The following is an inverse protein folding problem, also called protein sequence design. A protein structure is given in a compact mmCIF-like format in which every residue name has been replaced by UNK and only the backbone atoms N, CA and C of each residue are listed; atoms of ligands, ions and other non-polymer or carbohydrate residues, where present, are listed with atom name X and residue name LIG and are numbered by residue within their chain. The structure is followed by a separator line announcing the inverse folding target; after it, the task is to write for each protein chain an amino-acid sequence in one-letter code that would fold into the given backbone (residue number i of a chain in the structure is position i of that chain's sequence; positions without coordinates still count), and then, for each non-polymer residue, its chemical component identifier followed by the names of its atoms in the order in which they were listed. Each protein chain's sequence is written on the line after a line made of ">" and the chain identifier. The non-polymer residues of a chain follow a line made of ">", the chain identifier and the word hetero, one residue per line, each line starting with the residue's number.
data_IF_228898166163
#
_entry.id   IF_228898166163
#
_cell.length_a   1.000
_cell.length_b   1.000
_cell.length_c   1.000
_cell.angle_alpha   90.00
_cell.angle_beta   90.00
_cell.angle_gamma   90.00
#
_symmetry.space_group_name_H-M   'P 1'
#
loop_
_entity.id
_entity.type
_entity.pdbx_description
1 polymer ?
#
# COMPACT_ATOMS: atom_id res chain seq x y z
N UNK A 1 -30.30 -30.78 -6.58
CA UNK A 1 -28.90 -30.73 -6.27
C UNK A 1 -28.79 -30.71 -4.74
N UNK A 2 -27.74 -31.40 -4.28
CA UNK A 2 -26.84 -31.90 -2.96
C UNK A 2 -26.08 -30.69 -3.07
N UNK A 3 -25.77 -30.27 -1.24
CA UNK A 3 -25.34 -29.25 -1.12
C UNK A 3 -23.30 -29.58 -1.71
N UNK A 4 -23.28 -30.64 -1.82
CA UNK A 4 -21.90 -30.91 -2.45
C UNK A 4 -22.21 -30.50 -3.71
N UNK A 5 -23.27 -30.87 -4.64
CA UNK A 5 -23.23 -30.42 -5.88
C UNK A 5 -22.83 -29.27 -5.97
N UNK A 6 -23.20 -28.23 -5.07
CA UNK A 6 -23.51 -26.44 -5.69
C UNK A 6 -22.00 -26.42 -5.27
N UNK A 7 -21.26 -26.85 -4.45
CA UNK A 7 -19.87 -26.79 -4.02
C UNK A 7 -18.92 -26.97 -5.02
N UNK A 8 -19.17 -28.36 -5.63
CA UNK A 8 -18.46 -28.67 -6.82
C UNK A 8 -18.23 -27.67 -8.45
N UNK A 9 -19.85 -26.99 -8.52
CA UNK A 9 -20.26 -26.44 -9.47
C UNK A 9 -19.45 -25.09 -9.26
N UNK A 10 -19.44 -24.22 -8.21
CA UNK A 10 -18.76 -23.21 -7.29
C UNK A 10 -17.26 -23.06 -8.13
N UNK A 11 -16.80 -24.21 -7.39
CA UNK A 11 -15.56 -24.59 -7.37
C UNK A 11 -15.11 -24.75 -8.79
N UNK A 12 -15.84 -25.16 -9.70
CA UNK A 12 -15.49 -25.32 -11.05
C UNK A 12 -15.63 -24.17 -11.65
N UNK A 13 -16.76 -23.08 -11.33
CA UNK A 13 -16.54 -22.01 -11.78
C UNK A 13 -15.59 -21.12 -11.95
N UNK A 14 -15.13 -21.09 -10.37
CA UNK A 14 -13.51 -20.38 -9.89
C UNK A 14 -12.63 -21.07 -10.73
N UNK A 15 -12.82 -21.90 -11.00
CA UNK A 15 -11.31 -22.69 -11.71
C UNK A 15 -11.58 -22.46 -13.24
N UNK A 16 -12.85 -22.63 -13.73
CA UNK A 16 -12.72 -21.72 -15.01
C UNK A 16 -12.48 -20.53 -15.54
N UNK A 17 -12.79 -19.72 -14.59
CA UNK A 17 -12.85 -18.15 -14.19
C UNK A 17 -11.08 -17.86 -13.97
N UNK A 18 -10.34 -18.97 -13.45
CA UNK A 18 -9.30 -18.47 -12.77
C UNK A 18 -8.22 -18.27 -14.34
N UNK A 19 -7.97 -18.82 -15.32
CA UNK A 19 -7.31 -18.56 -16.62
C UNK A 19 -7.59 -17.15 -17.22
N UNK A 20 -8.90 -16.42 -16.75
CA UNK A 20 -9.34 -15.17 -17.10
C UNK A 20 -8.65 -13.63 -16.40
N UNK A 21 -8.37 -14.42 -15.01
CA UNK A 21 -8.11 -13.23 -13.44
C UNK A 21 -6.70 -13.34 -14.54
N UNK A 22 -6.78 -11.98 -15.17
CA UNK A 22 -4.95 -11.56 -15.20
C UNK A 22 -4.69 -10.72 -13.85
N UNK A 23 -4.09 -11.23 -12.76
CA UNK A 23 -3.42 -10.11 -11.91
C UNK A 23 -2.48 -9.37 -12.64
N UNK A 24 -2.71 -7.88 -12.74
CA UNK A 24 -1.44 -7.35 -13.49
C UNK A 24 -0.28 -6.77 -12.67
N UNK A 25 1.03 -7.69 -13.30
CA UNK A 25 2.33 -8.00 -12.38
C UNK A 25 2.66 -6.37 -12.21
N UNK A 26 2.30 -5.71 -11.47
CA UNK A 26 2.97 -4.20 -10.87
C UNK A 26 4.33 -4.24 -10.56
N UNK A 27 5.01 -4.14 -11.61
CA UNK A 27 6.22 -3.49 -10.74
C UNK A 27 6.48 -2.20 -11.39
N UNK A 28 6.14 -1.37 -10.01
CA UNK A 28 6.46 0.04 -10.08
C UNK A 28 7.99 0.35 -10.27
N UNK A 29 8.11 1.21 -11.23
CA UNK A 29 9.46 1.74 -11.12
C UNK A 29 10.56 1.99 -10.08
N UNK A 30 11.38 1.72 -9.86
CA UNK A 30 12.38 1.96 -8.47
C UNK A 30 13.49 2.87 -8.71
N UNK A 31 14.08 4.36 -8.10
CA UNK A 31 15.13 4.61 -7.85
C UNK A 31 15.69 4.74 -6.58
N UNK A 32 16.95 4.07 -6.22
CA UNK A 32 17.70 3.84 -5.32
C UNK A 32 18.49 4.81 -5.23
N UNK A 33 19.11 5.74 -4.68
CA UNK A 33 20.30 6.64 -3.81
C UNK A 33 20.76 6.33 -2.92
N UNK A 34 22.16 5.99 -2.97
CA UNK A 34 23.30 5.18 -1.57
C UNK A 34 24.08 6.83 -1.78
N UNK A 35 24.38 7.43 -0.96
CA UNK A 35 25.65 7.89 -0.62
C UNK A 35 26.42 7.18 0.23
N UNK A 36 27.72 6.63 -0.74
CA UNK A 36 28.83 6.13 -0.01
C UNK A 36 29.67 6.59 0.88
N UNK A 37 30.30 7.85 0.00
CA UNK A 37 30.72 8.74 0.66
C UNK A 37 30.30 10.34 0.47
N UNK A 38 30.57 11.12 1.49
CA UNK A 38 30.08 12.18 1.81
C UNK A 38 30.28 13.16 0.16
N UNK A 39 29.01 13.27 -0.43
CA UNK A 39 29.42 13.61 -1.90
C UNK A 39 29.47 13.02 -2.82
N UNK A 40 29.57 11.52 -2.64
CA UNK A 40 29.18 10.63 -3.61
C UNK A 40 28.45 9.05 -3.68
N UNK A 41 27.56 9.41 -4.58
CA UNK A 41 26.21 8.44 -4.56
C UNK A 41 26.26 7.49 -6.02
N UNK A 42 25.92 6.28 -5.53
CA UNK A 42 25.38 5.30 -6.09
C UNK A 42 24.10 5.01 -6.37
N UNK A 43 23.71 5.15 -7.61
CA UNK A 43 22.44 5.20 -7.89
C UNK A 43 21.59 4.18 -8.55
N UNK A 44 20.67 3.07 -8.47
CA UNK A 44 20.36 1.88 -9.35
C UNK A 44 18.46 2.34 -9.26
N UNK A 45 18.27 2.29 -11.08
CA UNK A 45 17.16 2.81 -11.12
C UNK A 45 16.92 1.16 -11.91
N UNK A 46 15.59 0.90 -11.50
CA UNK A 46 14.81 -0.30 -11.90
C UNK A 46 13.59 0.36 -12.80
N UNK A 47 13.16 0.13 -14.28
CA UNK A 47 12.68 0.18 -15.12
C UNK A 47 12.09 -0.85 -15.26
N UNK A 48 10.77 -1.34 -15.06
CA UNK A 48 9.98 -2.47 -15.68
C UNK A 48 9.54 -2.14 -17.15
N UNK A 49 9.55 -3.22 -17.48
CA UNK A 49 9.14 -3.70 -18.87
C UNK A 49 8.05 -4.20 -19.36
N UNK A 50 6.86 -3.70 -20.16
CA UNK A 50 5.78 -4.10 -20.46
C UNK A 50 5.47 -4.11 -21.45
N UNK A 51 4.85 -5.44 -21.80
CA UNK A 51 4.21 -5.64 -23.17
C UNK A 51 5.72 -5.63 -23.88
N UNK A 52 6.67 -6.09 -23.48
CA UNK A 52 8.12 -5.99 -24.43
C UNK A 52 8.76 -4.71 -25.05
N UNK A 53 8.06 -3.66 -24.34
CA UNK A 53 8.48 -2.07 -24.13
C UNK A 53 8.91 -1.66 -22.77
N UNK A 54 10.12 -0.69 -22.42
CA UNK A 54 10.76 0.36 -21.68
C UNK A 54 9.32 1.41 -21.64
N UNK A 55 8.81 1.40 -20.50
CA UNK A 55 8.43 3.34 -20.26
C UNK A 55 9.09 3.70 -20.92
N UNK A 56 8.90 4.89 -21.18
CA UNK A 56 9.60 6.43 -21.77
C UNK A 56 9.67 6.92 -20.19
N UNK A 57 10.65 6.95 -19.08
CA UNK A 57 10.48 7.14 -17.85
C UNK A 57 11.97 7.47 -17.72
N UNK A 58 12.55 8.52 -17.03
CA UNK A 58 13.88 8.45 -16.96
C UNK A 58 14.46 9.33 -15.90
N UNK A 59 14.95 9.23 -14.96
CA UNK A 59 15.16 10.01 -13.62
C UNK A 59 16.19 10.94 -14.12
N UNK A 60 15.79 12.21 -13.64
CA UNK A 60 16.69 13.59 -14.27
C UNK A 60 17.18 13.85 -12.88
N UNK A 61 18.73 14.27 -13.02
CA UNK A 61 19.68 14.91 -11.92
C UNK A 61 20.09 16.49 -11.96
N UNK A 62 20.17 17.19 -11.36
CA UNK A 62 20.93 18.58 -11.22
C UNK A 62 22.21 18.33 -12.35
N UNK A 63 22.07 18.94 -13.23
CA UNK A 63 23.31 19.57 -14.10
C UNK A 63 24.95 19.16 -13.57
N UNK A 64 24.88 19.54 -12.30
CA UNK A 64 26.13 18.76 -11.54
C UNK A 64 26.58 17.53 -11.60
N UNK A 65 25.60 16.78 -11.68
CA UNK A 65 25.70 15.30 -10.91
C UNK A 65 25.85 14.49 -12.58
N UNK A 66 26.78 14.47 -12.82
CA UNK A 66 27.40 13.88 -14.23
C UNK A 66 27.45 11.88 -13.69
N UNK A 67 26.86 11.43 -14.54
CA UNK A 67 26.89 9.71 -14.36
C UNK A 67 28.41 9.54 -14.98
N UNK A 68 28.75 8.53 -13.86
CA UNK A 68 29.64 7.84 -14.19
C UNK A 68 29.68 6.39 -13.90
N UNK A 69 30.54 5.59 -14.69
CA UNK A 69 30.18 3.97 -14.43
C UNK A 69 29.02 3.90 -14.74
N UNK A 70 28.50 3.80 -15.41
CA UNK A 70 27.13 3.52 -16.11
C UNK A 70 27.17 1.65 -16.22
N UNK A 71 26.26 1.01 -15.85
CA UNK A 71 26.22 -0.26 -16.18
C UNK A 71 24.85 -0.33 -16.47
N UNK A 72 24.33 -1.14 -17.34
CA UNK A 72 22.62 -1.71 -17.71
C UNK A 72 22.97 -2.95 -17.91
N UNK A 73 21.70 -3.80 -16.92
CA UNK A 73 21.89 -4.95 -16.78
C UNK A 73 20.47 -5.74 -16.93
N UNK A 74 20.17 -6.28 -17.96
CA UNK A 74 18.41 -6.89 -18.23
C UNK A 74 17.98 -7.57 -17.31
N UNK A 75 16.87 -7.61 -16.79
CA UNK A 75 16.38 -9.03 -16.28
C UNK A 75 14.86 -9.49 -16.33
N UNK A 76 14.65 -10.23 -16.19
CA UNK A 76 13.12 -10.91 -16.64
C UNK A 76 12.32 -9.78 -16.02
N UNK A 77 11.48 -8.74 -17.19
CA UNK A 77 10.04 -7.66 -16.69
C UNK A 77 11.15 -6.21 -16.17
N UNK A 78 12.95 -6.21 -16.26
CA UNK A 78 12.84 -5.50 -15.87
C UNK A 78 14.02 -4.74 -16.39
N UNK A 79 14.58 -3.55 -16.51
CA UNK A 79 16.04 -3.17 -16.83
C UNK A 79 16.53 -2.72 -15.50
N UNK A 80 17.47 -2.64 -15.05
CA UNK A 80 18.53 -2.47 -14.42
C UNK A 80 19.65 -1.59 -14.78
N UNK A 81 19.32 -0.39 -14.46
CA UNK A 81 20.74 0.55 -14.47
C UNK A 81 21.47 1.01 -13.57
N UNK A 82 22.79 1.30 -13.44
CA UNK A 82 23.22 1.45 -11.79
C UNK A 82 24.52 2.39 -12.73
N UNK A 83 24.75 3.28 -11.98
CA UNK A 83 26.02 4.45 -12.05
C UNK A 83 26.45 5.05 -10.95
N UNK A 84 26.79 6.12 -11.00
CA UNK A 84 27.37 6.90 -9.85
C UNK A 84 27.61 8.22 -9.95
N UNK A 85 27.75 9.30 -9.29
CA UNK A 85 28.03 10.52 -9.37
C UNK A 85 28.22 11.51 -8.27
N UNK A 86 29.16 12.24 -8.58
CA UNK A 86 29.35 13.43 -7.46
C UNK A 86 28.72 14.25 -8.05
N UNK A 87 28.26 14.61 -6.58
CA UNK A 87 27.52 16.22 -6.46
C UNK A 87 27.07 15.99 -5.22
N UNK A 88 26.51 17.50 -4.56
CA UNK A 88 25.62 17.56 -3.72
C UNK A 88 24.24 17.63 -4.18
N UNK A 89 23.74 16.33 -3.73
CA UNK A 89 21.90 15.97 -3.85
C UNK A 89 21.59 16.47 -2.59
N UNK A 90 21.89 17.10 -1.39
CA UNK A 90 21.53 17.29 -0.46
C UNK A 90 20.07 19.05 -0.31
N UNK A 91 20.12 19.70 -1.41
CA UNK A 91 19.50 20.74 -1.54
C UNK A 91 18.83 20.62 -3.39
N UNK A 92 19.02 19.67 -3.81
CA UNK A 92 18.60 18.99 -5.25
C UNK A 92 16.84 18.91 -4.85
N UNK A 93 16.61 19.15 -6.51
CA UNK A 93 15.28 17.97 -6.73
C UNK A 93 15.77 17.22 -7.41
N UNK A 94 15.22 16.02 -7.35
CA UNK A 94 14.76 14.35 -8.63
C UNK A 94 13.54 14.62 -9.17
N UNK A 95 13.40 14.77 -10.24
CA UNK A 95 12.08 14.28 -11.34
C UNK A 95 12.42 13.29 -12.29
N UNK A 96 11.26 12.71 -12.36
CA UNK A 96 11.09 11.21 -13.39
C UNK A 96 10.39 12.27 -14.89
N UNK A 97 11.09 12.51 -15.83
CA UNK A 97 10.60 12.65 -16.95
C UNK A 97 9.64 11.88 -17.78
N UNK A 98 8.66 11.94 -18.56
CA UNK A 98 8.23 11.56 -18.96
C UNK A 98 6.88 10.85 -18.05
N UNK A 99 6.84 10.17 -16.88
CA UNK A 99 6.02 9.84 -15.43
C UNK A 99 4.37 10.55 -15.57
N UNK A 100 4.65 12.62 -16.08
CA UNK A 100 3.03 12.67 -16.20
C UNK A 100 2.44 12.10 -17.30
N UNK A 101 2.65 11.39 -18.08
CA UNK A 101 2.50 10.96 -19.43
C UNK A 101 2.04 9.17 -18.81
N UNK A 102 2.10 8.84 -17.91
CA UNK A 102 2.10 7.24 -17.42
C UNK A 102 0.99 7.03 -16.50
N UNK A 103 0.46 5.67 -15.62
CA UNK A 103 -0.16 5.72 -14.56
C UNK A 103 0.69 4.53 -13.67
N UNK A 104 1.40 4.83 -14.02
CA UNK A 104 2.56 4.35 -12.70
C UNK A 104 2.92 5.08 -11.98
N UNK A 105 3.66 4.66 -10.75
CA UNK A 105 4.21 5.24 -9.63
C UNK A 105 5.62 4.72 -9.99
N UNK A 106 6.21 5.81 -9.31
CA UNK A 106 8.04 5.88 -8.81
C UNK A 106 8.48 5.98 -7.38
N UNK A 107 8.85 4.54 -7.15
CA UNK A 107 8.77 4.57 -5.96
C UNK A 107 10.70 5.00 -5.91
N UNK A 108 11.00 6.23 -4.83
CA UNK A 108 12.48 6.90 -4.19
C UNK A 108 13.18 6.70 -2.52
N UNK A 109 14.02 5.43 -2.91
CA UNK A 109 15.01 5.90 -1.79
C UNK A 109 15.87 6.52 -1.60
N UNK A 110 16.18 7.34 -0.23
CA UNK A 110 17.58 8.26 0.02
C UNK A 110 18.16 7.37 0.90
N UNK A 111 19.54 6.89 0.92
CA UNK A 111 20.25 6.60 1.93
C UNK A 111 21.00 7.52 2.23
N UNK A 112 21.42 8.38 3.10
CA UNK A 112 22.52 9.31 2.95
C UNK A 112 23.62 8.75 3.79
N UNK A 113 25.08 9.40 4.13
CA UNK A 113 25.69 8.69 4.77
C UNK A 113 25.81 8.20 5.93
N UNK A 114 25.53 9.26 6.81
CA UNK A 114 25.12 9.50 8.27
C UNK A 114 23.49 9.80 9.15
N UNK A 115 22.59 9.05 8.24
CA UNK A 115 21.29 9.88 8.22
C UNK A 115 19.96 8.84 7.91
N UNK A 116 19.26 8.61 8.65
CA UNK A 116 18.14 7.78 8.50
C UNK A 116 17.56 7.64 6.86
N UNK A 117 17.68 6.33 6.07
CA UNK A 117 16.83 6.64 4.88
C UNK A 117 15.40 6.98 4.63
N UNK A 118 15.44 8.08 3.67
CA UNK A 118 14.10 8.48 3.32
C UNK A 118 13.43 7.89 2.13
N UNK A 119 12.25 7.62 2.11
CA UNK A 119 11.30 6.75 0.57
C UNK A 119 10.14 8.49 0.75
N UNK A 120 10.44 7.96 -0.82
CA UNK A 120 8.83 9.08 -1.20
C UNK A 120 8.69 8.34 -2.72
N UNK A 121 7.37 8.38 -3.03
CA UNK A 121 6.65 8.16 -4.08
C UNK A 121 6.34 9.65 -5.00
N UNK A 122 6.74 9.21 -6.58
CA UNK A 122 6.74 10.43 -7.57
C UNK A 122 5.36 9.92 -8.18
N UNK A 123 4.19 10.62 -8.04
CA UNK A 123 2.59 10.43 -9.18
C UNK A 123 3.04 10.85 -10.29
N UNK A 124 2.12 10.49 -11.38
CA UNK A 124 2.38 11.50 -12.53
C UNK A 124 1.46 13.10 -12.51
N UNK A 125 1.29 12.97 -10.88
CA UNK A 125 0.59 14.33 -11.06
C UNK A 125 1.39 15.39 -10.30
N UNK A 126 2.37 14.52 -9.75
CA UNK A 126 3.82 15.27 -8.64
C UNK A 126 5.46 14.66 -9.49
N UNK A 127 5.74 14.84 -10.25
CA UNK A 127 6.41 14.11 -10.71
C UNK A 127 8.78 14.64 -10.59
N UNK A 128 8.29 15.40 -9.42
CA UNK A 128 9.33 16.22 -8.83
C UNK A 128 9.13 15.63 -7.29
N UNK A 129 10.68 15.79 -6.98
CA UNK A 129 10.86 15.83 -5.40
C UNK A 129 11.62 16.79 -5.43
N UNK A 130 11.88 17.26 -4.04
CA UNK A 130 12.70 18.33 -3.63
C UNK A 130 13.09 17.55 -2.14
N UNK A 131 14.42 17.80 -2.25
CA UNK A 131 15.13 16.53 -1.45
C UNK A 131 15.55 17.92 0.22
N UNK A 132 15.36 18.80 -0.16
CA UNK A 132 15.54 20.15 0.64
C UNK A 132 14.16 20.30 1.83
N UNK A 133 12.87 19.38 1.44
CA UNK A 133 12.17 20.04 1.84
C UNK A 133 11.35 18.43 3.02
N UNK A 134 11.15 18.58 4.26
CA UNK A 134 10.48 17.71 5.13
C UNK A 134 9.22 17.14 4.84
N UNK A 135 9.19 16.02 5.01
CA UNK A 135 8.38 15.27 4.76
C UNK A 135 7.17 16.25 3.90
N UNK A 136 6.55 15.97 2.76
CA UNK A 136 5.93 17.28 2.47
C UNK A 136 4.27 17.14 2.63
N UNK A 137 4.08 16.53 3.65
CA UNK A 137 2.51 15.94 4.07
C UNK A 137 2.49 16.37 5.73
N UNK A 138 1.85 17.97 6.15
CA UNK A 138 1.59 18.06 7.39
C UNK A 138 1.38 17.19 8.07
N UNK A 139 2.07 16.59 9.79
CA UNK A 139 1.84 15.83 9.72
C UNK A 139 0.12 15.15 9.92
N UNK A 140 -0.76 16.55 10.30
CA UNK A 140 -2.15 16.36 10.45
C UNK A 140 -3.09 16.14 9.11
N UNK A 141 -2.01 16.21 8.14
CA UNK A 141 -2.53 15.47 6.53
C UNK A 141 -2.88 14.15 6.83
N UNK A 142 -1.99 13.14 7.72
CA UNK A 142 -2.44 11.93 7.89
C UNK A 142 -3.44 11.80 8.56
N UNK A 143 -4.28 12.36 8.91
CA UNK A 143 -5.48 12.23 9.62
C UNK A 143 -6.75 12.15 8.73
N UNK A 144 -6.53 13.11 7.63
CA UNK A 144 -7.40 13.13 6.35
C UNK A 144 -7.34 11.83 5.63
N UNK A 145 -6.04 11.32 5.31
CA UNK A 145 -5.09 9.88 4.49
C UNK A 145 -5.95 8.90 5.18
N UNK A 146 -6.53 9.29 6.51
CA UNK A 146 -6.93 7.92 7.52
C UNK A 146 -8.52 7.85 6.77
N UNK A 147 -9.02 8.96 6.88
CA UNK A 147 -10.69 9.13 6.65
C UNK A 147 -10.15 8.81 5.07
N UNK A 148 -10.03 9.32 4.21
CA UNK A 148 -10.27 8.91 2.68
C UNK A 148 -9.51 7.68 2.37
N UNK A 149 -8.29 6.87 2.98
CA UNK A 149 -8.60 5.72 2.82
C UNK A 149 -9.79 4.67 2.92
N UNK A 150 -10.46 5.07 3.89
CA UNK A 150 -11.54 4.16 4.56
C UNK A 150 -13.17 4.60 3.30
N UNK A 151 -13.25 5.82 3.29
CA UNK A 151 -14.33 6.20 2.34
C UNK A 151 -14.12 6.30 0.75
N UNK A 152 -12.78 6.00 0.54
CA UNK A 152 -12.56 5.42 -0.91
C UNK A 152 -12.13 3.92 -1.37
N UNK A 153 -11.75 3.56 0.11
CA UNK A 153 -11.48 2.08 0.14
C UNK A 153 -12.72 1.01 -0.48
N UNK A 154 -13.16 0.82 -1.40
CA UNK A 154 -14.39 -0.15 -1.15
C UNK A 154 -14.35 -1.41 -0.38
N UNK A 155 -13.48 -2.04 -0.53
CA UNK A 155 -12.80 -3.59 -0.05
C UNK A 155 -13.45 -2.89 1.66
N UNK A 156 -12.45 -1.99 2.28
CA UNK A 156 -13.20 -1.31 3.47
C UNK A 156 -14.67 -0.88 3.95
N UNK A 157 -15.51 -0.36 3.23
CA UNK A 157 -17.07 0.03 3.38
C UNK A 157 -17.60 -1.35 3.13
N UNK A 158 -17.12 -2.46 2.02
CA UNK A 158 -17.61 -3.71 1.78
C UNK A 158 -17.45 -4.77 3.45
N UNK A 159 -16.57 -4.34 3.69
CA UNK A 159 -16.24 -5.10 5.16
C UNK A 159 -17.26 -4.19 5.77
N UNK A 160 -17.06 -2.77 6.01
CA UNK A 160 -17.81 -2.20 7.04
C UNK A 160 -19.65 -2.73 6.78
N UNK A 161 -19.93 -2.78 6.31
CA UNK A 161 -21.07 -2.87 5.58
C UNK A 161 -21.33 -4.54 6.37
N UNK A 162 -20.96 -5.24 5.34
CA UNK A 162 -21.06 -6.42 5.99
C UNK A 162 -20.58 -6.80 7.77
N UNK A 163 -19.99 -6.13 8.33
CA UNK A 163 -19.80 -6.10 9.59
C UNK A 163 -21.37 -5.82 10.35
N UNK A 164 -22.22 -4.65 9.77
CA UNK A 164 -23.64 -3.95 10.15
C UNK A 164 -24.46 -5.04 10.02
N UNK A 165 -24.27 -5.91 9.14
CA UNK A 165 -25.59 -7.32 9.04
C UNK A 165 -25.37 -8.17 9.74
N UNK A 166 -24.48 -8.47 10.49
CA UNK A 166 -24.06 -9.07 11.49
C UNK A 166 -24.70 -9.05 13.19
N UNK A 167 -24.01 -7.76 12.81
CA UNK A 167 -23.73 -7.53 14.27
C UNK A 167 -24.40 -6.78 14.85
N UNK A 168 -24.68 -6.58 16.28
CA UNK A 168 -26.03 -5.55 16.98
C UNK A 168 -25.60 -4.50 16.75
N UNK A 169 -26.15 -3.41 16.84
CA UNK A 169 -25.80 -1.60 17.38
C UNK A 169 -24.72 -1.67 18.27
N UNK A 170 -25.51 -2.24 19.48
CA UNK A 170 -24.44 -1.50 20.57
C UNK A 170 -22.92 -2.11 20.27
N UNK A 171 -22.87 -3.17 19.65
CA UNK A 171 -21.33 -3.73 19.41
C UNK A 171 -20.53 -3.41 18.19
N UNK A 172 -21.05 -2.87 17.28
CA UNK A 172 -20.75 -2.10 16.01
C UNK A 172 -19.36 -1.42 15.99
N UNK A 173 -19.42 -0.44 16.98
CA UNK A 173 -18.35 0.52 17.71
C UNK A 173 -16.93 -0.34 17.89
N UNK A 174 -17.41 -1.42 19.40
CA UNK A 174 -16.38 -2.44 19.56
C UNK A 174 -15.68 -3.02 18.48
N UNK A 175 -16.65 -3.61 17.86
CA UNK A 175 -16.00 -4.17 16.74
C UNK A 175 -15.22 -3.36 15.57
N UNK A 176 -15.61 -2.29 15.42
CA UNK A 176 -14.60 -1.05 14.44
C UNK A 176 -13.24 -0.92 15.02
N UNK A 177 -12.96 -0.65 16.36
CA UNK A 177 -12.26 -0.46 17.30
C UNK A 177 -11.28 -1.52 16.92
N UNK A 178 -11.60 -3.13 17.06
CA UNK A 178 -10.86 -3.88 16.96
C UNK A 178 -10.42 -3.75 15.72
N UNK A 179 -11.10 -3.80 14.67
CA UNK A 179 -10.16 -3.91 13.43
C UNK A 179 -9.37 -2.85 13.64
N UNK A 180 -9.89 -1.71 13.41
CA UNK A 180 -8.44 -0.65 13.61
C UNK A 180 -7.41 -0.74 14.38
N UNK A 181 -7.68 -1.21 15.98
CA UNK A 181 -6.20 -1.42 16.31
C UNK A 181 -5.41 -2.85 16.01
N UNK A 182 -6.06 -3.49 15.51
CA UNK A 182 -5.01 -4.71 14.65
C UNK A 182 -4.73 -3.99 13.35
N UNK A 183 -5.50 -3.46 12.50
CA UNK A 183 -4.97 -2.26 10.95
C UNK A 183 -3.80 -1.99 11.60
N UNK A 184 -3.91 -0.91 12.60
CA UNK A 184 -2.81 0.12 13.32
C UNK A 184 -1.86 -1.18 13.73
N UNK A 185 -1.47 -2.21 14.08
CA UNK A 185 -0.35 -2.74 14.44
C UNK A 185 0.28 -3.38 13.26
N UNK A 186 -0.53 -4.10 12.34
CA UNK A 186 0.59 -4.35 10.91
C UNK A 186 0.92 -3.52 10.59
N UNK A 187 -0.17 -2.35 10.15
CA UNK A 187 0.69 -1.30 9.24
C UNK A 187 1.91 -0.25 10.37
N UNK A 188 2.20 -0.53 11.50
CA UNK A 188 3.36 -0.12 12.51
C UNK A 188 4.02 -1.09 12.34
N UNK A 189 4.24 -1.88 12.61
CA UNK A 189 4.85 -3.91 12.08
C UNK A 189 5.79 -3.41 10.39
N UNK A 190 5.05 -3.24 9.65
CA UNK A 190 5.27 -2.43 8.19
C UNK A 190 5.97 -1.71 8.08
N UNK A 191 5.73 -0.69 8.89
CA UNK A 191 6.31 0.62 8.61
C UNK A 191 7.57 0.87 9.32
N UNK A 192 7.86 1.04 10.29
CA UNK A 192 8.32 0.81 11.76
C UNK A 192 9.76 -0.23 12.11
N UNK A 193 8.98 -1.60 11.73
CA UNK A 193 9.64 -2.59 11.57
C UNK A 193 10.18 -3.49 10.55
N UNK A 194 9.35 -2.54 9.66
CA UNK A 194 10.05 -3.26 7.93
C UNK A 194 9.49 -4.86 7.60
N UNK A 195 8.10 -4.88 8.08
CA UNK A 195 7.90 -6.58 8.11
C UNK A 195 7.13 -6.33 6.65
N UNK A 196 7.60 -6.35 5.68
CA UNK A 196 6.23 -7.04 4.59
C UNK A 196 6.31 -7.78 4.26
N UNK A 197 4.74 -8.29 3.27
CA UNK A 197 4.31 -9.37 2.50
C UNK A 197 3.88 -9.15 1.17
N UNK A 198 4.28 -10.25 0.53
CA UNK A 198 3.98 -9.95 -0.87
C UNK A 198 2.07 -9.03 -0.86
N UNK A 199 2.14 -8.33 -1.99
CA UNK A 199 0.85 -7.98 -1.78
C UNK A 199 -0.25 -9.16 -2.87
N UNK A 200 -0.08 -9.58 -3.69
CA UNK A 200 -0.81 -10.52 -4.30
C UNK A 200 -1.34 -11.45 -3.55
N UNK A 201 -0.89 -12.23 -2.51
CA UNK A 201 -1.76 -12.76 -1.63
C UNK A 201 -2.48 -12.29 -0.20
N UNK A 202 -2.16 -10.98 -0.16
CA UNK A 202 -2.51 -10.44 0.97
C UNK A 202 -4.10 -9.27 0.45
N UNK A 203 -3.82 -9.11 -0.84
CA UNK A 203 -5.13 -8.49 -1.79
C UNK A 203 -5.90 -9.72 -2.00
N UNK A 204 -5.83 -11.22 -2.21
CA UNK A 204 -6.53 -12.39 -2.30
C UNK A 204 -7.22 -12.34 -1.02
N UNK A 205 -6.26 -12.52 0.02
CA UNK A 205 -6.97 -12.66 1.61
C UNK A 205 -8.07 -12.02 1.98
N UNK A 206 -7.91 -10.18 1.77
CA UNK A 206 -8.58 -9.59 1.77
C UNK A 206 -9.80 -9.84 1.27
N UNK A 207 -10.02 -10.25 -0.27
CA UNK A 207 -11.00 -10.18 -1.21
C UNK A 207 -11.83 -11.24 -0.20
N UNK A 208 -10.88 -12.82 0.07
CA UNK A 208 -11.87 -13.61 0.38
C UNK A 208 -12.47 -13.21 2.22
N UNK A 209 -11.71 -12.11 2.82
CA UNK A 209 -12.26 -11.60 4.31
C UNK A 209 -14.07 -11.19 3.91
N UNK A 210 -14.37 -10.53 2.24
CA UNK A 210 -15.26 -9.61 2.00
C UNK A 210 -16.26 -10.76 2.06
N UNK A 211 -16.00 -11.52 1.04
CA UNK A 211 -17.06 -13.09 0.81
C UNK A 211 -17.29 -13.86 1.53
N UNK A 212 -16.12 -14.12 2.78
CA UNK A 212 -16.65 -14.73 4.21
C UNK A 212 -18.02 -14.02 4.56
N UNK A 213 -17.32 -12.60 4.65
CA UNK A 213 -18.55 -12.02 5.57
C UNK A 213 -20.04 -11.85 5.04
N UNK A 214 -19.75 -11.86 3.47
CA UNK A 214 -21.13 -12.17 2.94
C UNK A 214 -21.80 -13.13 3.05
N UNK A 215 -21.05 -14.42 2.96
CA UNK A 215 -21.71 -15.82 3.61
C UNK A 215 -22.44 -15.85 4.67
N UNK A 216 -21.56 -15.28 5.78
CA UNK A 216 -21.97 -15.54 7.08
C UNK A 216 -23.29 -14.11 7.49
N UNK A 217 -23.48 -12.73 6.78
CA UNK A 217 -24.79 -12.16 7.03
C UNK A 217 -25.70 -13.15 6.26
N UNK A 218 -25.37 -13.90 4.94
CA UNK A 218 -26.48 -14.72 4.73
C UNK A 218 -27.08 -15.60 5.52
N UNK A 219 -25.99 -16.30 6.59
CA UNK A 219 -26.49 -17.70 7.40
C UNK A 219 -27.37 -17.02 8.49
N UNK A 220 -26.58 -15.45 9.18
CA UNK A 220 -27.32 -14.82 10.21
C UNK A 220 -28.98 -14.52 9.67
N UNK A 221 -28.87 -14.29 8.56
CA UNK A 221 -30.39 -13.61 8.10
C UNK A 221 -31.20 -15.42 7.99
N UNK A 222 -30.73 -16.46 8.05
CA UNK A 222 -31.21 -17.68 8.58
C UNK A 222 -31.34 -18.50 9.21
N UNK A 223 -30.79 -17.45 10.59
CA UNK A 223 -31.07 -17.65 11.86
C UNK A 223 -30.02 -18.67 12.15
N UNK A 224 -29.01 -19.00 11.36
CA UNK A 224 -27.71 -19.64 11.64
C UNK A 224 -26.73 -19.18 13.09
N UNK A 225 -26.14 -19.90 14.04
CA UNK A 225 -24.97 -19.71 14.21
C UNK A 225 -24.11 -19.89 13.74
N UNK A 226 -22.61 -18.96 14.08
CA UNK A 226 -21.13 -19.12 13.59
C UNK A 226 -20.60 -18.28 14.25
N UNK A 227 -19.51 -18.68 14.19
CA UNK A 227 -18.45 -18.01 14.98
C UNK A 227 -17.89 -16.58 15.16
N UNK A 228 -18.31 -16.47 13.80
CA UNK A 228 -18.40 -14.74 13.14
C UNK A 228 -19.09 -13.92 14.33
N UNK A 229 -20.35 -14.40 14.07
CA UNK A 229 -21.76 -14.32 14.91
C UNK A 229 -21.51 -14.18 16.50
N UNK A 230 -21.18 -14.98 16.86
CA UNK A 230 -20.49 -14.78 18.23
C UNK A 230 -19.72 -14.24 18.56
N UNK A 231 -18.65 -14.00 18.03
CA UNK A 231 -17.74 -13.09 18.64
C UNK A 231 -16.65 -11.95 16.91
N UNK A 232 -17.70 -11.39 17.11
CA UNK A 232 -17.55 -10.35 15.60
C UNK A 232 -16.33 -9.44 15.72
N UNK A 233 -15.89 -8.85 17.21
CA UNK A 233 -14.77 -8.24 17.43
C UNK A 233 -13.35 -9.27 16.89
N UNK A 234 -13.98 -10.27 17.37
CA UNK A 234 -11.91 -11.21 17.05
C UNK A 234 -11.80 -11.77 15.89
N UNK A 235 -13.37 -11.58 14.83
CA UNK A 235 -13.38 -11.82 13.51
C UNK A 235 -12.44 -10.16 12.66
N UNK A 236 -13.05 -8.89 13.01
CA UNK A 236 -12.77 -7.91 12.53
C UNK A 236 -11.36 -7.74 12.94
N UNK A 237 -10.95 -8.61 14.30
CA UNK A 237 -9.62 -7.95 14.89
C UNK A 237 -8.44 -8.91 13.77
N UNK A 238 -8.87 -10.25 13.46
CA UNK A 238 -8.14 -10.99 12.53
C UNK A 238 -8.28 -10.32 11.05
N UNK A 239 -9.38 -10.00 10.41
CA UNK A 239 -9.15 -9.24 9.08
C UNK A 239 -8.17 -7.78 8.85
N UNK A 240 -8.43 -7.03 9.99
CA UNK A 240 -7.63 -5.47 10.50
C UNK A 240 -6.38 -6.26 10.33
N UNK A 241 -5.37 -7.22 10.70
CA UNK A 241 -4.32 -7.23 11.03
C UNK A 241 -3.91 -7.59 9.25
N UNK A 242 -4.96 -8.75 8.15
CA UNK A 242 -4.50 -8.49 6.62
C UNK A 242 -4.79 -7.26 6.55
N UNK A 243 -5.75 -6.28 6.63
CA UNK A 243 -5.98 -5.14 6.20
C UNK A 243 -4.57 -4.29 6.09
N UNK A 244 -4.09 -4.14 7.20
CA UNK A 244 -3.10 -3.10 7.33
C UNK A 244 -1.73 -3.57 6.54
N UNK A 245 -1.38 -4.84 6.19
CA UNK A 245 -0.51 -5.33 5.36
C UNK A 245 -0.99 -4.79 3.96
N UNK A 246 -2.16 -4.81 3.46
CA UNK A 246 -2.93 -4.30 2.13
C UNK A 246 -2.56 -2.81 1.86
N UNK A 247 -2.28 -1.66 3.04
CA UNK A 247 -2.22 -0.79 3.08
C UNK A 247 -0.64 -0.19 3.12
N UNK A 248 -0.01 -1.01 3.52
CA UNK A 248 1.45 -0.67 4.00
C UNK A 248 2.34 -0.30 2.88
N UNK A 249 2.09 -0.71 1.60
CA UNK A 249 2.69 -0.73 0.32
C UNK A 249 2.53 0.78 -0.03
N UNK A 250 1.37 1.30 0.46
CA UNK A 250 0.62 2.56 -0.22
C UNK A 250 1.07 3.58 0.58
N UNK A 251 1.47 2.82 1.69
CA UNK A 251 1.93 4.56 2.87
C UNK A 251 3.21 4.49 2.83
N UNK A 252 3.99 3.22 2.38
CA UNK A 252 5.54 3.62 1.77
C UNK A 252 5.88 4.18 0.52
N UNK A 253 4.88 4.68 -0.15
CA UNK A 253 4.65 5.38 -1.39
C UNK A 253 4.54 6.84 -0.96
N UNK A 254 3.54 7.19 -0.07
CA UNK A 254 3.67 8.46 0.62
C UNK A 254 4.64 9.26 1.78
N UNK A 255 5.21 7.71 2.15
CA UNK A 255 6.17 8.29 3.19
C UNK A 255 5.81 8.56 4.83
N UNK A 256 6.92 8.69 5.80
CA UNK A 256 6.32 9.12 6.97
C UNK A 256 7.34 10.09 7.24
N UNK A 257 6.57 11.23 8.10
CA UNK A 257 7.72 12.36 8.39
C UNK A 257 8.94 11.78 9.46
N UNK A 258 9.96 12.47 9.39
CA UNK A 258 10.73 11.76 10.18
C UNK A 258 10.75 12.57 11.49
N UNK A 259 10.99 12.06 12.61
CA UNK A 259 11.11 12.24 13.99
C UNK A 259 9.40 12.25 14.55
N UNK A 260 8.70 11.86 13.87
CA UNK A 260 6.92 12.09 13.72
C UNK A 260 6.11 10.91 13.20
N UNK A 261 6.95 9.83 12.96
CA UNK A 261 6.22 8.50 12.66
C UNK A 261 4.93 8.06 12.98
N UNK A 262 5.67 7.89 14.38
CA UNK A 262 4.47 7.53 15.41
C UNK A 262 3.51 8.10 15.53
N UNK A 263 3.76 9.62 15.03
CA UNK A 263 2.46 10.28 15.95
C UNK A 263 1.29 10.97 14.28
N UNK A 264 2.02 10.17 12.78
CA UNK A 264 1.32 10.30 11.72
C UNK A 264 0.87 9.32 11.43
N UNK A 265 1.44 7.91 12.27
CA UNK A 265 0.35 6.20 11.97
C UNK A 265 -0.36 6.86 12.78
N UNK A 266 -0.55 7.10 14.49
CA UNK A 266 -1.39 7.32 15.07
C UNK A 266 -2.90 7.90 14.69
N UNK A 267 -2.23 9.39 13.85
CA UNK A 267 -3.30 10.43 13.68
C UNK A 267 -4.17 9.90 12.29
N UNK A 268 -2.94 8.38 11.15
CA UNK A 268 -4.08 8.02 10.32
C UNK A 268 -4.92 7.16 10.96
N UNK A 269 -4.62 5.99 11.72
CA UNK A 269 -5.54 5.69 12.27
C UNK A 269 -6.78 5.96 12.99
N UNK A 270 -6.65 7.07 13.33
CA UNK A 270 -7.87 8.05 14.02
C UNK A 270 -8.81 8.60 12.56
N UNK A 271 -7.89 8.95 11.73
CA UNK A 271 -8.81 8.72 10.70
C UNK A 271 -9.47 7.73 10.46
N UNK A 272 -8.86 6.65 10.22
CA UNK A 272 -9.93 5.56 9.73
C UNK A 272 -10.82 5.14 10.99
N UNK A 273 -10.48 5.22 11.91
CA UNK A 273 -11.84 5.29 13.04
C UNK A 273 -12.84 5.73 12.48
N UNK A 274 -12.66 7.47 12.45
CA UNK A 274 -13.63 8.38 12.28
C UNK A 274 -14.46 8.34 11.05
N UNK A 275 -13.32 8.00 9.84
CA UNK A 275 -13.88 7.42 8.71
C UNK A 275 -15.10 6.11 8.55
N UNK A 276 -15.06 5.02 9.22
CA UNK A 276 -15.37 4.13 9.64
C UNK A 276 -16.81 4.49 10.61
N UNK A 277 -16.84 5.44 11.62
CA UNK A 277 -18.21 5.85 12.18
C UNK A 277 -18.67 6.81 10.90
N UNK A 278 -18.26 7.68 10.07
CA UNK A 278 -19.44 8.11 10.04
C UNK A 278 -19.82 8.15 8.66
N UNK A 279 -19.16 6.73 8.09
CA UNK A 279 -19.80 5.43 7.45
C UNK A 279 -21.29 4.86 8.18
N UNK A 280 -20.96 4.49 9.60
CA UNK A 280 -21.64 3.88 10.07
C UNK A 280 -23.22 4.58 10.52
N UNK A 281 -22.45 6.34 10.82
CA UNK A 281 -23.23 7.58 10.91
C UNK A 281 -24.45 7.33 10.10
N UNK A 282 -24.22 7.32 8.92
CA UNK A 282 -24.89 7.97 7.32
C UNK A 282 -25.90 7.20 6.83
#
# INVERSE_FOLDING_TARGET
>A
MSAASRWLLLAWLVLALAPFARAHEVNPAYLDIQETTPGQYSILWKQPIKDGRRLKIDPVFPEACEKQNVSVSPAPGVIVERWQTSCDLTNASISISGLERTLTDVFLRLEPFDEPAVSAVLRPSQPVLELSAPSPVPVLAYLRLGVDHILFGFDHLLFVLGLMLIVRARQVLWTLTAFTIAHSITLALSALAGVSLPGPPVEIAIAMSIVLLAIEALRHSRGQASLSIRYPWAIAFGFGLLHGFGFAGALASIGLPAGTEILALALFNIGVELGQVLFVGA
#
